data_IF_627750095098
#
_entry.id   IF_627750095098
#
_cell.length_a   1.000
_cell.length_b   1.000
_cell.length_c   1.000
_cell.angle_alpha   90.00
_cell.angle_beta   90.00
_cell.angle_gamma   90.00
#
_symmetry.space_group_name_H-M   'P 1'
#
loop_
_entity.id
_entity.type
_entity.pdbx_description
1 polymer ?
#
# COMPACT_ATOMS: atom_id res chain seq x y z
N UNK A 1 -10.12 34.85 6.89
CA UNK A 1 -10.89 33.84 7.16
C UNK A 1 -11.81 33.62 6.12
N UNK A 2 -11.39 33.40 4.59
CA UNK A 2 -12.12 33.35 3.60
C UNK A 2 -11.32 32.09 3.05
N UNK A 3 -10.16 31.86 2.77
CA UNK A 3 -9.06 31.09 1.90
C UNK A 3 -9.30 29.37 2.54
N UNK A 4 -9.28 29.28 3.71
CA UNK A 4 -9.18 28.06 4.19
C UNK A 4 -10.74 27.12 3.39
N UNK A 5 -11.78 28.22 3.71
CA UNK A 5 -13.45 27.81 3.29
C UNK A 5 -13.48 27.41 2.16
N UNK A 6 -12.65 27.87 1.30
CA UNK A 6 -12.87 27.83 -0.34
C UNK A 6 -11.90 26.77 -0.65
N UNK A 7 -10.74 26.18 -0.01
CA UNK A 7 -9.99 25.28 0.01
C UNK A 7 -10.97 23.89 0.39
N UNK A 8 -11.38 24.16 1.66
CA UNK A 8 -12.30 23.04 1.89
C UNK A 8 -13.31 22.68 1.26
N UNK A 9 -13.94 23.70 0.18
CA UNK A 9 -15.00 23.21 -0.14
C UNK A 9 -14.47 23.11 -2.10
N UNK A 10 -13.75 23.91 -2.36
CA UNK A 10 -12.62 22.67 -3.76
C UNK A 10 -12.64 21.36 -3.29
N UNK A 11 -11.67 21.01 -2.13
CA UNK A 11 -11.51 19.33 -1.74
C UNK A 11 -12.74 18.58 -2.06
N UNK A 12 -13.40 19.09 -1.40
CA UNK A 12 -15.55 18.74 -0.97
C UNK A 12 -15.85 18.10 -2.82
N UNK A 13 -15.83 19.36 -3.63
CA UNK A 13 -16.25 19.37 -4.52
C UNK A 13 -15.36 18.24 -5.93
N UNK A 14 -14.17 17.92 -5.43
CA UNK A 14 -13.10 17.05 -5.96
C UNK A 14 -13.29 15.91 -5.88
N UNK A 15 -13.41 15.57 -4.22
CA UNK A 15 -13.74 14.33 -3.69
C UNK A 15 -15.22 13.91 -4.68
N UNK A 16 -16.27 14.59 -4.59
CA UNK A 16 -17.71 14.28 -4.91
C UNK A 16 -17.43 14.18 -6.16
N UNK A 17 -17.10 14.86 -7.07
CA UNK A 17 -16.77 14.51 -8.89
C UNK A 17 -15.97 13.37 -8.58
N UNK A 18 -15.04 12.99 -8.38
CA UNK A 18 -14.03 11.88 -8.32
C UNK A 18 -14.68 10.79 -8.20
N UNK A 19 -15.67 10.68 -6.71
CA UNK A 19 -16.38 9.54 -6.43
C UNK A 19 -17.62 9.01 -7.05
N UNK A 20 -18.41 10.07 -7.96
CA UNK A 20 -19.57 10.05 -8.99
C UNK A 20 -18.74 8.90 -10.01
N UNK A 21 -17.86 9.53 -10.52
CA UNK A 21 -17.07 9.01 -11.88
C UNK A 21 -16.47 7.37 -11.43
N UNK A 22 -16.05 7.30 -10.49
CA UNK A 22 -15.09 6.18 -9.86
C UNK A 22 -16.05 4.67 -10.07
N UNK A 23 -17.56 5.25 -9.14
CA UNK A 23 -18.21 4.58 -9.07
C UNK A 23 -19.12 3.95 -10.23
N UNK A 24 -19.46 5.07 -11.78
CA UNK A 24 -20.48 4.89 -12.87
C UNK A 24 -19.15 4.18 -13.25
N UNK A 25 -17.90 4.14 -13.84
CA UNK A 25 -17.24 3.42 -14.40
C UNK A 25 -16.73 2.33 -13.71
N UNK A 26 -16.42 1.83 -12.85
CA UNK A 26 -16.32 0.41 -12.10
C UNK A 26 -18.05 0.00 -12.18
N UNK A 27 -19.39 0.65 -12.23
CA UNK A 27 -20.31 -0.60 -11.94
C UNK A 27 -20.71 -0.79 -13.83
N UNK A 28 -20.25 -0.10 -14.69
CA UNK A 28 -20.39 0.16 -16.16
C UNK A 28 -19.36 -1.00 -16.75
N UNK A 29 -18.17 -1.54 -16.17
CA UNK A 29 -17.02 -2.74 -16.80
C UNK A 29 -16.33 -2.23 -17.99
N UNK A 30 -16.39 -0.07 -18.24
CA UNK A 30 -16.02 0.00 -19.56
C UNK A 30 -15.22 1.51 -18.77
N UNK A 31 -13.52 0.91 -19.32
CA UNK A 31 -12.61 1.73 -19.31
C UNK A 31 -12.47 2.48 -20.46
N UNK A 32 -12.34 3.84 -20.85
CA UNK A 32 -11.87 4.82 -21.89
C UNK A 32 -10.69 5.18 -22.39
N UNK A 33 -9.72 4.42 -22.48
CA UNK A 33 -9.01 4.32 -23.27
C UNK A 33 -8.02 3.18 -23.12
N UNK A 34 -8.21 2.22 -24.58
CA UNK A 34 -7.38 1.16 -24.94
C UNK A 34 -5.88 0.93 -25.16
N UNK A 35 -5.23 0.36 -25.22
CA UNK A 35 -3.78 -0.49 -25.59
C UNK A 35 -3.04 0.07 -24.81
N UNK A 36 -2.10 -0.31 -24.35
CA UNK A 36 -1.08 -0.55 -23.58
C UNK A 36 -1.11 -0.24 -22.28
N UNK A 37 -1.94 0.28 -21.45
CA UNK A 37 -2.20 0.69 -20.16
C UNK A 37 -3.25 0.03 -19.58
N UNK A 38 -3.52 -0.82 -19.85
CA UNK A 38 -4.95 -1.69 -19.60
C UNK A 38 -4.35 -2.63 -18.60
N UNK A 39 -3.72 -3.08 -18.58
CA UNK A 39 -3.50 -4.24 -17.17
C UNK A 39 -2.98 -3.77 -16.09
N UNK A 40 -2.55 -2.20 -15.98
CA UNK A 40 -2.28 -1.05 -14.85
C UNK A 40 -3.58 -0.77 -14.24
N UNK A 41 -4.25 -0.25 -14.88
CA UNK A 41 -5.96 0.27 -14.78
C UNK A 41 -6.50 -1.48 -13.92
N UNK A 42 -6.87 -1.99 -14.92
CA UNK A 42 -7.49 -3.68 -14.06
C UNK A 42 -6.84 -3.65 -13.35
N UNK A 43 -5.64 -4.07 -13.28
CA UNK A 43 -5.12 -4.22 -11.74
C UNK A 43 -4.91 -3.67 -10.51
N UNK A 44 -5.02 -2.62 -10.61
CA UNK A 44 -5.78 -1.27 -9.86
C UNK A 44 -7.20 -1.54 -9.74
N UNK A 45 -8.06 -1.63 -10.29
CA UNK A 45 -9.21 -1.90 -10.14
C UNK A 45 -9.53 -3.55 -9.61
N UNK A 46 -9.02 -4.23 -9.60
CA UNK A 46 -8.71 -6.05 -9.25
C UNK A 46 -8.10 -5.13 -7.45
N UNK A 47 -7.47 -4.72 -7.16
CA UNK A 47 -7.03 -4.11 -5.95
C UNK A 47 -8.22 -3.54 -5.08
N UNK A 48 -8.97 -2.50 -5.81
CA UNK A 48 -10.26 -1.99 -4.74
C UNK A 48 -11.28 -2.82 -4.30
N UNK A 49 -11.43 -3.89 -5.93
CA UNK A 49 -12.64 -4.72 -5.36
C UNK A 49 -12.31 -5.83 -4.45
N UNK A 50 -11.22 -5.97 -4.47
CA UNK A 50 -9.99 -7.18 -3.23
C UNK A 50 -10.56 -6.11 -1.80
N UNK A 51 -9.77 -5.22 -1.84
CA UNK A 51 -10.12 -3.88 -0.57
C UNK A 51 -11.85 -3.59 -0.20
N UNK A 52 -12.10 -3.49 -1.21
CA UNK A 52 -13.75 -3.45 -0.97
C UNK A 52 -14.56 -4.77 -0.25
N UNK A 53 -14.24 -5.48 -0.61
CA UNK A 53 -14.71 -6.75 -0.29
C UNK A 53 -14.21 -7.54 0.76
N UNK A 54 -13.31 -6.96 1.53
CA UNK A 54 -12.96 -6.67 2.65
C UNK A 54 -11.79 -7.47 2.74
N UNK A 55 -10.21 -7.02 3.71
CA UNK A 55 -9.37 -7.40 4.35
C UNK A 55 -9.42 -7.52 5.75
N UNK A 56 -8.64 -8.84 6.04
CA UNK A 56 -8.64 -8.65 7.70
C UNK A 56 -6.97 -9.11 7.84
N UNK A 57 -6.56 -8.69 9.03
CA UNK A 57 -5.33 -9.71 9.49
C UNK A 57 -5.80 -10.44 11.05
N UNK A 58 -5.65 -12.01 10.23
CA UNK A 58 -5.87 -12.86 11.58
C UNK A 58 -5.45 -12.72 12.55
N UNK A 59 -5.44 -13.79 13.94
CA UNK A 59 -4.28 -13.95 15.02
C UNK A 59 -2.81 -14.26 15.12
N UNK A 60 -2.79 -14.91 13.46
CA UNK A 60 -1.40 -15.38 13.17
C UNK A 60 -0.34 -14.14 12.35
N UNK A 61 -1.32 -13.20 12.15
CA UNK A 61 -1.09 -12.16 11.38
C UNK A 61 -0.80 -12.43 10.03
N UNK A 62 -1.79 -13.04 9.78
CA UNK A 62 -1.57 -13.23 7.99
C UNK A 62 -2.98 -12.56 7.66
N UNK A 63 -2.98 -11.97 6.46
CA UNK A 63 -4.04 -11.71 5.65
C UNK A 63 -5.32 -11.94 4.90
N UNK A 64 -5.96 -12.17 5.20
CA UNK A 64 -7.09 -13.07 4.34
C UNK A 64 -8.21 -11.70 3.84
N UNK A 65 -8.74 -12.32 2.55
CA UNK A 65 -10.15 -11.60 2.07
C UNK A 65 -11.09 -12.54 2.81
N UNK A 66 -12.23 -11.33 3.10
CA UNK A 66 -13.30 -11.66 4.06
C UNK A 66 -14.75 -12.53 3.12
N UNK A 67 -14.41 -11.77 1.39
CA UNK A 67 -14.98 -12.75 0.83
C UNK A 67 -14.40 -13.58 -0.22
N UNK A 68 -15.22 -14.64 0.36
CA UNK A 68 -15.17 -16.46 -0.16
C UNK A 68 -15.36 -16.79 -1.42
N UNK A 69 -15.65 -16.19 -1.76
CA UNK A 69 -15.85 -15.79 -3.81
C UNK A 69 -14.40 -15.42 -4.26
N UNK A 70 -14.13 -14.63 -3.90
CA UNK A 70 -12.89 -13.98 -3.97
C UNK A 70 -11.42 -14.45 -3.63
N UNK A 71 -11.59 -14.63 -2.27
CA UNK A 71 -10.20 -15.52 -2.25
C UNK A 71 -10.10 -16.91 -2.62
N UNK A 72 -11.26 -17.48 -3.17
CA UNK A 72 -11.39 -19.21 -4.25
C UNK A 72 -10.97 -18.89 -5.43
N UNK A 73 -10.52 -17.33 -5.77
CA UNK A 73 -10.71 -16.78 -7.47
C UNK A 73 -8.94 -17.14 -7.52
N UNK A 74 -8.67 -17.31 -8.83
CA UNK A 74 -6.68 -17.24 -8.94
C UNK A 74 -6.69 -16.20 -8.12
N UNK A 75 -7.36 -15.21 -8.84
CA UNK A 75 -6.32 -13.92 -8.77
C UNK A 75 -6.20 -13.31 -7.27
N UNK A 76 -7.59 -13.82 -6.49
CA UNK A 76 -7.36 -13.42 -4.84
C UNK A 76 -6.70 -14.04 -4.48
N UNK A 77 -6.03 -15.49 -4.72
CA UNK A 77 -4.94 -16.46 -4.20
C UNK A 77 -4.15 -15.89 -4.44
N UNK A 78 -3.66 -15.43 -6.04
CA UNK A 78 -2.51 -14.74 -6.09
C UNK A 78 -1.97 -13.22 -5.51
N UNK A 79 -2.60 -12.46 -4.81
CA UNK A 79 -3.02 -11.61 -4.28
C UNK A 79 -2.76 -12.01 -2.63
N UNK A 80 -3.48 -13.22 -2.25
CA UNK A 80 -2.80 -13.83 -1.15
C UNK A 80 -1.46 -14.15 -0.46
N UNK A 81 -0.90 -14.73 -1.73
CA UNK A 81 0.45 -15.00 -1.88
C UNK A 81 1.38 -14.07 -1.94
N UNK A 82 1.35 -12.78 -2.78
CA UNK A 82 1.95 -11.52 -3.25
C UNK A 82 2.31 -11.66 -1.31
N UNK A 83 1.15 -11.22 -0.56
CA UNK A 83 0.90 -10.63 0.65
C UNK A 83 1.51 -11.52 1.95
N UNK A 84 1.09 -12.86 1.72
CA UNK A 84 1.64 -13.54 3.60
C UNK A 84 3.00 -13.78 2.83
N UNK A 85 3.19 -14.45 1.86
CA UNK A 85 4.40 -15.06 1.41
C UNK A 85 5.75 -14.10 0.95
N UNK A 86 5.91 -12.95 0.53
CA UNK A 86 6.73 -12.05 0.65
C UNK A 86 6.82 -10.90 1.03
N UNK A 87 6.17 -10.24 2.23
CA UNK A 87 6.16 -9.74 3.56
C UNK A 87 6.79 -9.97 4.50
N UNK A 88 7.56 -9.37 4.96
CA UNK A 88 8.01 -10.38 6.15
C UNK A 88 6.90 -9.80 7.30
N UNK A 89 7.11 -10.54 8.27
CA UNK A 89 5.82 -10.53 9.62
C UNK A 89 6.63 -10.66 11.07
N UNK A 90 7.77 -10.78 10.92
CA UNK A 90 8.83 -9.90 12.21
C UNK A 90 8.63 -8.96 12.03
N UNK A 91 9.05 -8.32 13.16
CA UNK A 91 10.39 -6.24 13.02
C UNK A 91 11.19 -6.93 13.00
N UNK A 92 11.96 -8.08 12.89
CA UNK A 92 13.53 -8.55 12.91
C UNK A 92 13.98 -8.55 11.22
N UNK A 93 12.55 -9.64 10.67
CA UNK A 93 13.04 -9.93 9.35
C UNK A 93 12.11 -8.36 8.69
N UNK A 94 11.56 -7.77 8.90
CA UNK A 94 11.26 -6.39 8.20
C UNK A 94 12.36 -5.18 8.31
N UNK A 95 13.04 -5.10 9.33
CA UNK A 95 14.26 -4.51 9.54
C UNK A 95 15.50 -5.20 9.06
N UNK A 96 15.56 -6.54 8.42
CA UNK A 96 16.40 -6.88 7.69
C UNK A 96 16.21 -6.42 6.45
N UNK A 97 14.77 -6.52 5.64
CA UNK A 97 14.24 -6.30 4.52
C UNK A 97 14.79 -5.17 3.76
N UNK A 98 14.44 -3.78 4.78
CA UNK A 98 14.59 -2.59 4.92
C UNK A 98 16.20 -2.20 4.69
N UNK A 99 16.86 -2.87 5.62
CA UNK A 99 18.49 -2.53 5.49
C UNK A 99 19.57 -2.90 4.59
N UNK A 100 18.23 -4.21 4.11
CA UNK A 100 19.24 -4.85 2.69
C UNK A 100 18.54 -4.13 0.95
N UNK A 101 17.35 -3.19 1.21
CA UNK A 101 16.51 -2.71 0.16
C UNK A 101 17.87 -1.19 0.36
N UNK A 102 18.03 -0.58 0.94
CA UNK A 102 19.04 0.56 1.70
C UNK A 102 20.87 0.23 1.02
N UNK A 103 20.96 -1.16 1.31
CA UNK A 103 22.30 -1.38 0.89
C UNK A 103 22.33 -1.36 -0.86
N UNK A 104 21.55 -1.59 -1.29
CA UNK A 104 20.94 -1.83 -2.77
C UNK A 104 20.89 0.02 -3.42
N UNK A 105 20.92 0.77 -2.71
CA UNK A 105 20.82 2.38 -3.14
C UNK A 105 21.70 2.99 -4.49
N UNK A 106 22.46 1.77 -5.25
CA UNK A 106 22.85 2.28 -6.58
C UNK A 106 22.04 2.16 -7.28
N UNK A 107 21.32 1.50 -7.45
CA UNK A 107 20.20 1.16 -8.71
C UNK A 107 18.72 1.41 -8.15
N UNK A 108 17.75 1.76 -9.21
CA UNK A 108 16.21 1.54 -9.45
C UNK A 108 15.95 0.82 -8.78
N UNK A 109 14.57 0.98 -7.64
CA UNK A 109 14.53 -0.18 -6.78
C UNK A 109 13.28 -1.21 -8.53
N UNK A 110 13.57 -2.52 -8.71
CA UNK A 110 12.64 -2.93 -9.57
C UNK A 110 10.94 -3.12 -9.26
N UNK A 111 10.39 -3.53 -10.17
CA UNK A 111 8.35 -3.41 -9.97
C UNK A 111 8.27 -4.20 -8.60
N UNK A 112 9.18 -5.43 -8.51
CA UNK A 112 8.48 -5.91 -7.52
C UNK A 112 8.80 -5.78 -6.00
N UNK A 113 10.20 -5.03 -6.10
CA UNK A 113 11.12 -4.72 -4.98
C UNK A 113 9.81 -3.35 -4.55
N UNK A 114 9.67 -2.89 -5.18
CA UNK A 114 8.75 -1.17 -5.10
C UNK A 114 7.07 -1.44 -4.62
N UNK A 115 6.88 -2.77 -4.91
CA UNK A 115 5.07 -3.53 -4.93
C UNK A 115 5.77 -4.11 -3.07
N UNK A 116 6.89 -4.57 -2.94
CA UNK A 116 7.24 -5.41 -1.71
C UNK A 116 6.97 -3.92 -0.53
N UNK A 117 7.78 -2.53 -0.66
CA UNK A 117 8.41 -1.67 -0.27
C UNK A 117 6.77 -1.22 0.29
N UNK A 118 5.70 -1.28 -0.79
CA UNK A 118 4.65 -0.58 -0.41
C UNK A 118 4.07 -1.27 0.80
N UNK A 119 3.49 -2.80 0.00
CA UNK A 119 3.03 -3.64 1.29
C UNK A 119 3.92 -3.72 2.58
N UNK A 120 4.89 -3.49 2.62
CA UNK A 120 5.57 -3.48 3.36
C UNK A 120 5.80 -2.12 4.60
N UNK A 121 5.29 -1.11 4.17
CA UNK A 121 4.79 0.30 4.77
C UNK A 121 3.87 0.18 4.81
N UNK A 122 2.49 -0.64 4.28
CA UNK A 122 0.99 -0.52 4.89
C UNK A 122 1.00 -1.46 6.30
N UNK A 123 1.74 -2.84 6.03
CA UNK A 123 2.00 -2.93 6.94
C UNK A 123 2.45 -3.11 8.33
N UNK A 124 3.67 -2.50 7.87
CA UNK A 124 4.43 -1.79 9.24
C UNK A 124 3.43 -0.76 9.58
N UNK A 125 2.96 0.23 9.27
CA UNK A 125 1.91 1.39 9.66
C UNK A 125 0.75 1.02 10.44
N UNK A 126 0.44 -0.47 9.94
CA UNK A 126 -0.85 -0.93 10.74
C UNK A 126 -0.21 -2.00 11.99
N UNK A 127 1.04 -2.33 12.52
CA UNK A 127 1.70 -2.83 13.30
C UNK A 127 2.04 -1.53 14.41
N UNK A 128 2.17 -0.78 13.48
CA UNK A 128 2.78 0.73 14.32
C UNK A 128 1.39 1.10 14.87
N UNK A 129 0.48 0.93 14.83
CA UNK A 129 -1.13 1.48 15.40
C UNK A 129 -1.82 0.39 15.99
N UNK A 130 -1.21 -0.66 16.05
CA UNK A 130 -2.11 -2.01 16.76
C UNK A 130 -1.15 -2.95 17.72
N UNK A 131 -0.14 -2.68 17.90
CA UNK A 131 0.67 -3.27 19.16
C UNK A 131 0.19 -2.96 20.32
N UNK A 132 0.44 -3.00 21.44
CA UNK A 132 0.10 -2.71 22.72
C UNK A 132 0.45 -2.19 23.01
N UNK A 133 1.65 -2.50 23.27
CA UNK A 133 3.43 -1.75 24.01
C UNK A 133 4.13 -1.08 23.09
N UNK A 134 4.28 0.09 23.69
CA UNK A 134 4.85 1.61 23.68
C UNK A 134 6.06 1.27 22.58
N UNK A 135 6.68 0.51 23.52
CA UNK A 135 7.66 0.10 22.56
C UNK A 135 8.00 -0.74 21.41
N UNK A 136 6.90 -1.32 20.70
CA UNK A 136 6.80 -2.09 19.94
C UNK A 136 5.81 -1.25 18.66
N UNK A 137 5.20 -0.43 19.20
CA UNK A 137 4.39 0.70 18.74
C UNK A 137 5.62 1.71 17.78
N UNK A 138 6.74 2.15 18.56
CA UNK A 138 7.91 2.80 18.52
C UNK A 138 8.94 1.85 17.67
N UNK A 139 8.83 1.27 17.91
CA UNK A 139 9.84 0.31 16.71
C UNK A 139 9.58 -0.03 15.53
N UNK A 140 8.02 -0.54 15.49
CA UNK A 140 7.39 -0.59 13.84
C UNK A 140 7.30 0.88 13.47
N UNK A 141 6.91 1.47 14.12
CA UNK A 141 7.05 3.40 13.44
C UNK A 141 8.48 3.63 12.78
N UNK A 142 9.61 3.19 13.78
CA UNK A 142 11.09 3.25 13.35
C UNK A 142 11.10 2.55 11.77
N UNK A 143 10.81 1.60 11.76
CA UNK A 143 10.38 0.53 10.42
C UNK A 143 10.44 1.45 9.15
N UNK A 144 9.00 2.18 9.44
CA UNK A 144 7.98 2.62 8.75
C UNK A 144 8.31 4.04 8.27
N UNK A 145 9.51 4.62 9.35
CA UNK A 145 9.96 6.17 8.98
C UNK A 145 10.87 5.34 7.69
N UNK A 146 11.66 4.14 7.71
CA UNK A 146 13.22 4.08 6.97
C UNK A 146 12.67 3.62 5.58
N UNK A 147 10.96 2.65 5.40
CA UNK A 147 10.75 2.43 4.07
C UNK A 147 10.71 3.66 3.47
N UNK A 148 10.02 4.52 4.03
CA UNK A 148 9.57 5.85 3.73
C UNK A 148 11.19 6.52 2.91
N UNK A 149 12.10 6.44 3.94
CA UNK A 149 13.41 6.96 3.30
C UNK A 149 13.60 6.16 2.63
N UNK A 150 13.63 4.85 2.05
CA UNK A 150 13.88 4.11 1.13
C UNK A 150 13.25 4.52 -0.42
N UNK A 151 11.66 4.45 -0.38
CA UNK A 151 10.75 5.21 -1.13
C UNK A 151 11.37 7.11 -1.50
N UNK A 152 11.71 7.77 -0.63
CA UNK A 152 12.00 9.27 -0.57
C UNK A 152 13.56 9.15 -2.05
N UNK A 153 14.79 7.80 -1.50
CA UNK A 153 15.35 8.30 -1.93
C UNK A 153 15.30 7.33 -3.43
N UNK A 154 14.74 6.29 -3.45
CA UNK A 154 14.92 5.97 -4.88
C UNK A 154 13.61 7.04 -6.22
N UNK A 155 12.60 7.48 -5.52
CA UNK A 155 12.49 8.34 -6.47
C UNK A 155 13.18 10.12 -6.77
N UNK A 156 13.59 10.47 -5.02
CA UNK A 156 14.44 11.95 -5.51
C UNK A 156 15.93 11.88 -5.16
N UNK A 157 16.60 10.89 -4.95
CA UNK A 157 17.99 10.80 -4.75
C UNK A 157 18.84 11.28 -3.92
N UNK A 158 17.63 11.43 -2.29
CA UNK A 158 17.71 12.15 -1.08
C UNK A 158 16.54 11.67 0.02
N UNK A 159 17.49 11.74 0.91
CA UNK A 159 16.72 11.50 2.12
C UNK A 159 15.25 11.86 3.02
N UNK A 160 14.05 11.56 3.55
CA UNK A 160 13.49 12.39 4.14
C UNK A 160 13.91 12.91 6.00
N UNK A 161 14.46 11.57 5.98
CA UNK A 161 14.93 11.61 7.42
C UNK A 161 16.63 10.84 7.65
N UNK A 162 17.42 12.17 7.90
CA UNK A 162 18.55 11.66 8.51
C UNK A 162 18.55 10.82 9.87
N UNK A 163 18.97 9.78 10.23
CA UNK A 163 19.00 9.52 11.82
C UNK A 163 20.62 9.31 11.66
N UNK A 164 20.77 10.69 12.17
CA UNK A 164 22.39 10.85 13.00
C UNK A 164 22.38 10.64 14.55
#
# INVERSE_FOLDING_TARGET
MTTKIQLKICLQVLLWLWSEQVLQDVAAGISPTSQTTDSSVSDANLMFELLLGGVEIDRDNNIILLDKEMASMRLGRSFLSQINDNIPRSLSSMVQMVTTMERQKRRPLTKKQFESLVLSMVYSAHQASHQQREEEQEAWGGVLLQLVNVTVHDLRGNYLFSYA
#
